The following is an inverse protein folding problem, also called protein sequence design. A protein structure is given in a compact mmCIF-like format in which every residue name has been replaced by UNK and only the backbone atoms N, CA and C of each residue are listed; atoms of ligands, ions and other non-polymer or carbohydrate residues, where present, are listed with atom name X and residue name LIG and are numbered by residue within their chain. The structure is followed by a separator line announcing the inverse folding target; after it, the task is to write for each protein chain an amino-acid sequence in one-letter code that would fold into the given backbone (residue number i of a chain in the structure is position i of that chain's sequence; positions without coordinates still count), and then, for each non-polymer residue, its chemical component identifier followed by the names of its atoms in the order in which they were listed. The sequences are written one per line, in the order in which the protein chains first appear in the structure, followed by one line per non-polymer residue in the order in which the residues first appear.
data_IF_325567797989
#
_entry.id   IF_325567797989
#
_cell.length_a   1.000
_cell.length_b   1.000
_cell.length_c   1.000
_cell.angle_alpha   90.00
_cell.angle_beta   90.00
_cell.angle_gamma   90.00
#
_symmetry.space_group_name_H-M   'P 1'
#
loop_
_entity.id
_entity.type
_entity.pdbx_description
1 polymer ?
#
# COMPACT_ATOMS: atom_id res chain seq x y z
N UNK A 1 -14.92 0.44 8.23
CA UNK A 1 -14.24 1.65 7.43
C UNK A 1 -12.60 1.55 7.72
N UNK A 2 -12.35 2.61 9.27
CA UNK A 2 -10.65 2.44 8.79
C UNK A 2 -10.04 1.44 9.12
N UNK A 3 -10.50 0.15 9.86
CA UNK A 3 -9.59 -1.21 10.09
C UNK A 3 -9.90 -1.91 8.98
N UNK A 4 -11.38 -2.03 7.91
CA UNK A 4 -10.72 -2.30 6.36
C UNK A 4 -9.75 -1.93 5.41
N UNK A 5 -9.66 -0.60 6.09
CA UNK A 5 -8.67 0.17 5.00
C UNK A 5 -7.34 -0.70 5.44
N UNK A 6 -6.73 -0.49 6.83
CA UNK A 6 -5.89 -1.07 7.94
C UNK A 6 -5.45 -2.49 6.95
N UNK A 7 -6.61 -3.13 6.74
CA UNK A 7 -6.24 -4.64 6.85
C UNK A 7 -5.87 -4.53 5.01
N UNK A 8 -6.23 -3.65 4.08
CA UNK A 8 -5.90 -3.44 2.80
C UNK A 8 -4.46 -3.02 2.59
N UNK A 9 -3.99 -2.27 3.48
CA UNK A 9 -2.47 -1.51 3.45
C UNK A 9 -1.87 -2.63 3.69
N UNK A 10 -2.77 -3.46 5.05
CA UNK A 10 -1.27 -4.92 5.46
C UNK A 10 -1.03 -5.63 4.73
N UNK A 11 -2.22 -6.33 3.52
CA UNK A 11 -2.31 -7.52 2.53
C UNK A 11 -1.39 -6.54 1.19
N UNK A 12 -1.34 -5.38 0.79
CA UNK A 12 -0.91 -4.42 -0.16
C UNK A 12 0.69 -4.53 0.20
N UNK A 13 1.03 -4.26 1.52
CA UNK A 13 2.37 -4.47 1.76
C UNK A 13 3.05 -5.92 2.01
N UNK A 14 2.04 -6.49 2.10
CA UNK A 14 2.66 -8.18 2.24
C UNK A 14 3.26 -8.65 0.62
N UNK A 15 2.06 -8.46 -0.29
CA UNK A 15 2.46 -8.38 -1.89
C UNK A 15 3.63 -8.14 -2.07
N UNK A 16 3.94 -6.45 -1.89
CA UNK A 16 4.77 -5.98 -1.94
C UNK A 16 6.37 -6.45 -1.62
N UNK A 17 6.36 -6.62 -1.07
CA UNK A 17 7.31 -7.70 0.06
C UNK A 17 7.82 -8.99 -0.69
N UNK A 18 6.12 -9.29 -0.71
CA UNK A 18 7.09 -10.74 -1.51
C UNK A 18 7.44 -10.86 -3.09
N UNK A 19 6.50 -9.46 -3.87
CA UNK A 19 7.45 -9.11 -5.34
C UNK A 19 8.94 -8.83 -5.19
N UNK A 20 9.13 -8.10 -4.38
CA UNK A 20 10.69 -7.26 -3.78
C UNK A 20 11.25 -8.99 -3.71
N UNK A 21 10.97 -9.62 -2.85
CA UNK A 21 11.23 -10.74 -2.50
C UNK A 21 11.95 -12.17 -3.81
N UNK A 22 11.22 -11.70 -4.68
CA UNK A 22 11.03 -12.56 -5.53
C UNK A 22 11.95 -11.61 -7.03
N UNK A 23 11.80 -10.66 -6.73
CA UNK A 23 12.42 -9.65 -8.13
C UNK A 23 13.94 -9.59 -7.42
N UNK A 24 15.19 -9.33 -8.20
CA UNK A 24 16.37 -8.59 -8.08
C UNK A 24 16.43 -7.53 -8.59
N UNK A 25 15.16 -7.19 -9.25
CA UNK A 25 14.85 -5.72 -9.78
C UNK A 25 14.08 -5.14 -8.89
N UNK A 26 14.29 -3.62 -8.39
CA UNK A 26 13.16 -3.00 -7.55
C UNK A 26 12.18 -2.29 -8.59
N UNK A 27 13.15 -1.82 -9.95
CA UNK A 27 12.45 -1.07 -10.68
C UNK A 27 11.67 -1.89 -11.82
N UNK A 28 11.19 -3.05 -11.95
CA UNK A 28 10.26 -3.89 -12.00
C UNK A 28 9.05 -3.87 -12.55
N UNK A 29 8.36 -3.65 -13.13
CA UNK A 29 6.95 -2.37 -13.57
C UNK A 29 6.12 -3.28 -12.70
N UNK A 30 6.18 -4.89 -12.04
CA UNK A 30 5.37 -5.09 -11.29
C UNK A 30 5.41 -4.71 -10.05
N UNK A 31 6.58 -4.72 -9.70
CA UNK A 31 7.17 -3.67 -8.15
C UNK A 31 6.84 -2.54 -7.97
N UNK A 32 6.75 -1.66 -9.20
CA UNK A 32 6.79 0.03 -9.59
C UNK A 32 5.01 -0.44 -8.98
N UNK A 33 4.31 -0.83 -9.83
CA UNK A 33 3.07 -0.75 -9.75
C UNK A 33 2.22 -1.23 -8.44
N UNK A 34 2.71 -2.11 -7.37
CA UNK A 34 2.21 -2.71 -6.69
C UNK A 34 2.68 -1.58 -5.50
N UNK A 35 3.76 -1.03 -5.65
CA UNK A 35 4.09 -0.13 -4.55
C UNK A 35 3.19 1.82 -5.06
N UNK A 36 2.54 2.13 -6.62
CA UNK A 36 1.94 3.11 -6.16
C UNK A 36 0.37 2.72 -5.92
N UNK A 37 0.06 0.82 -6.28
CA UNK A 37 -1.13 1.09 -5.52
C UNK A 37 -1.58 1.29 -3.85
N UNK A 38 0.23 0.80 -3.22
CA UNK A 38 0.02 1.00 -1.66
C UNK A 38 0.60 2.53 -1.50
N UNK A 39 1.24 3.11 -2.38
CA UNK A 39 0.44 4.54 -1.98
C UNK A 39 -0.55 5.23 -1.68
N UNK A 40 -1.56 5.34 -2.98
CA UNK A 40 -2.82 5.13 -3.14
C UNK A 40 -3.84 4.87 -1.96
N UNK A 41 -3.53 3.96 -1.62
CA UNK A 41 -4.47 3.37 -0.44
C UNK A 41 -3.86 4.35 0.83
N UNK A 42 -2.48 4.56 1.06
CA UNK A 42 -2.22 5.29 1.99
C UNK A 42 -2.24 6.49 2.27
N UNK A 43 -2.53 7.26 1.14
CA UNK A 43 -2.74 8.82 0.69
C UNK A 43 -4.79 8.84 1.14
N UNK A 44 -5.15 7.60 0.91
CA UNK A 44 -6.87 7.76 1.41
C UNK A 44 -6.99 7.62 2.73
N UNK A 45 -6.26 6.83 3.55
CA UNK A 45 -6.26 6.25 5.11
C UNK A 45 -5.58 7.44 5.53
N UNK A 46 -4.87 8.13 5.51
CA UNK A 46 -4.05 9.54 5.40
C UNK A 46 -5.03 10.94 5.56
N UNK A 47 -5.86 10.57 4.66
CA UNK A 47 -7.30 11.98 4.34
C UNK A 47 -8.31 11.70 5.10
N UNK A 48 -8.67 10.18 5.42
CA UNK A 48 -9.91 9.66 6.26
C UNK A 48 -9.51 10.18 7.62
N UNK A 49 -8.13 9.88 7.98
CA UNK A 49 -7.44 9.78 9.52
C UNK A 49 -7.78 11.68 9.63
N UNK A 50 -7.44 12.41 8.78
CA UNK A 50 -7.60 13.92 9.07
C UNK A 50 -8.87 14.87 9.41
N UNK A 51 -9.80 14.15 8.47
CA UNK A 51 -11.21 14.45 8.44
C UNK A 51 -11.74 13.46 10.13
N UNK A 52 -11.49 12.54 10.46
CA UNK A 52 -12.07 12.28 11.58
C UNK A 52 -10.99 12.97 13.32
N UNK A 53 -9.97 13.99 13.11
CA UNK A 53 -9.72 14.47 13.83
C UNK A 53 -9.85 15.60 13.64
N UNK A 54 -10.64 15.94 12.79
CA UNK A 54 -11.57 16.97 12.78
C UNK A 54 -12.94 17.60 13.74
#
# INVERSE_FOLDING_TARGET
MVEEMNNRIIKLRQALQELISQKDNLLDPKVIAASQELDEVLNEYNKLLKELKK
#
